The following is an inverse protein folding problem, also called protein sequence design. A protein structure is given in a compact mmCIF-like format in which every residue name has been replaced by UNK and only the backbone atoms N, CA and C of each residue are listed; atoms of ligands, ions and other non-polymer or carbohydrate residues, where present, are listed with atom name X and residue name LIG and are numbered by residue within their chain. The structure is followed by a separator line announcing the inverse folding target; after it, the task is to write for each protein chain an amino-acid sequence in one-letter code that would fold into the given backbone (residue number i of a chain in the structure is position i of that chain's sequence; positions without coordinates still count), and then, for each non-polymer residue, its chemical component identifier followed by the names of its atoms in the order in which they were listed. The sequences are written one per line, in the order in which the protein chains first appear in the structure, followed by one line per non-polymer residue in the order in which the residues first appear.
data_IF_784077000723
#
_entry.id   IF_784077000723
#
_cell.length_a   1.000
_cell.length_b   1.000
_cell.length_c   1.000
_cell.angle_alpha   90.00
_cell.angle_beta   90.00
_cell.angle_gamma   90.00
#
_symmetry.space_group_name_H-M   'P 1'
#
loop_
_entity.id
_entity.type
_entity.pdbx_description
1 polymer ?
#
# COMPACT_ATOMS: atom_id res chain seq x y z
N UNK A 1 -33.08 18.92 14.88
CA UNK A 1 -32.17 17.79 14.93
C UNK A 1 -31.01 18.11 15.59
N UNK A 2 -30.50 17.00 15.86
CA UNK A 2 -29.05 16.97 16.69
C UNK A 2 -28.56 16.55 15.12
N UNK A 3 -27.63 17.62 14.96
CA UNK A 3 -26.76 17.29 13.39
C UNK A 3 -26.77 16.06 13.42
N UNK A 4 -26.65 15.45 12.02
CA UNK A 4 -25.64 13.66 11.85
C UNK A 4 -24.58 13.87 12.17
N UNK A 5 -24.18 13.23 13.67
CA UNK A 5 -22.65 13.33 14.16
C UNK A 5 -22.12 11.94 13.25
N UNK A 6 -21.16 12.07 11.95
CA UNK A 6 -20.50 11.13 11.83
C UNK A 6 -19.60 10.69 12.46
N UNK A 7 -20.05 9.44 13.37
CA UNK A 7 -18.93 8.26 14.22
C UNK A 7 -17.50 8.38 13.19
N UNK A 8 -16.37 9.25 14.01
CA UNK A 8 -15.26 8.33 13.86
C UNK A 8 -14.56 7.39 14.93
N UNK A 9 -14.61 6.30 14.21
CA UNK A 9 -13.87 4.73 14.69
C UNK A 9 -12.35 4.94 14.59
N UNK A 10 -12.19 5.14 16.00
CA UNK A 10 -10.29 5.11 15.75
C UNK A 10 -9.96 3.60 16.43
N UNK A 11 -9.46 2.77 15.72
CA UNK A 11 -9.11 1.21 16.78
C UNK A 11 -7.71 1.39 17.13
N UNK A 12 -6.92 0.85 18.55
CA UNK A 12 -5.70 0.85 18.79
C UNK A 12 -4.98 0.16 17.98
N UNK A 13 -3.53 0.66 17.87
CA UNK A 13 -2.52 0.41 16.32
C UNK A 13 -2.32 -1.04 16.86
N UNK A 14 -2.76 -1.77 17.66
CA UNK A 14 -2.35 -3.01 18.16
C UNK A 14 -3.31 -4.53 17.56
N UNK A 15 -4.51 -3.75 16.73
CA UNK A 15 -5.57 -4.11 16.26
C UNK A 15 -6.05 -3.34 14.94
N UNK A 16 -5.12 -2.40 14.66
CA UNK A 16 -5.24 -1.63 13.49
C UNK A 16 -5.39 -2.24 12.11
N UNK A 17 -6.25 -2.80 11.72
CA UNK A 17 -6.06 -3.62 10.18
C UNK A 17 -5.90 -2.56 9.05
N UNK A 18 -5.83 -1.46 9.25
CA UNK A 18 -5.48 -0.35 7.89
C UNK A 18 -4.14 -0.55 7.74
N UNK A 19 -3.23 -0.78 8.36
CA UNK A 19 -1.85 -1.14 7.90
C UNK A 19 -1.62 -2.80 7.89
N UNK A 20 -0.89 -2.82 7.00
CA UNK A 20 0.00 -4.24 7.28
C UNK A 20 0.72 -5.00 8.20
N UNK A 21 0.65 -5.69 9.47
CA UNK A 21 0.90 -5.31 11.20
C UNK A 21 1.05 -7.02 11.28
N UNK A 22 2.12 -7.03 12.05
CA UNK A 22 2.43 -8.51 12.49
C UNK A 22 1.78 -8.62 13.77
N UNK A 23 1.30 -7.76 14.73
CA UNK A 23 0.70 -8.07 15.67
C UNK A 23 -0.74 -7.96 15.56
N UNK A 24 -1.43 -7.96 14.19
CA UNK A 24 -2.39 -8.25 13.62
C UNK A 24 -2.89 -9.83 13.31
N UNK A 25 -1.43 -9.69 12.28
CA UNK A 25 -0.99 -11.24 11.37
C UNK A 25 0.29 -11.77 12.24
N UNK A 26 0.36 -12.07 13.10
CA UNK A 26 1.82 -12.30 13.57
C UNK A 26 2.09 -13.68 12.48
N UNK A 27 1.70 -14.33 11.49
CA UNK A 27 2.10 -14.93 10.92
C UNK A 27 2.92 -14.04 9.51
N UNK A 28 2.89 -12.86 9.60
CA UNK A 28 3.79 -12.18 8.01
C UNK A 28 5.07 -11.69 8.89
N UNK A 29 5.76 -11.73 10.34
CA UNK A 29 6.67 -11.61 10.37
C UNK A 29 7.45 -12.68 9.79
N UNK A 30 7.07 -14.03 9.80
CA UNK A 30 8.09 -14.89 9.11
C UNK A 30 8.12 -14.79 7.53
N UNK A 31 6.91 -14.24 6.74
CA UNK A 31 6.82 -14.31 5.26
C UNK A 31 7.42 -13.18 5.23
N UNK A 32 7.90 -12.05 5.81
CA UNK A 32 8.86 -10.69 5.24
C UNK A 32 10.10 -11.39 5.56
N UNK A 33 10.50 -12.70 6.83
CA UNK A 33 11.79 -12.77 6.98
C UNK A 33 12.09 -13.79 5.44
N UNK A 34 11.08 -14.43 4.92
CA UNK A 34 11.19 -15.23 3.73
C UNK A 34 11.43 -14.06 2.26
N UNK A 35 10.81 -13.02 2.30
CA UNK A 35 11.08 -12.08 1.19
C UNK A 35 12.51 -11.41 1.51
N UNK A 36 12.99 -11.11 2.90
CA UNK A 36 14.22 -10.58 3.02
C UNK A 36 15.53 -11.25 3.07
N UNK A 37 15.43 -12.57 2.71
CA UNK A 37 16.54 -13.90 2.76
C UNK A 37 16.27 -14.39 1.26
N UNK A 38 15.39 -13.64 0.41
CA UNK A 38 15.15 -14.26 -1.15
C UNK A 38 16.00 -13.85 -2.12
N UNK A 39 16.54 -14.59 -2.84
CA UNK A 39 17.21 -13.98 -3.94
C UNK A 39 17.23 -12.42 -4.77
N UNK A 40 16.00 -12.39 -4.99
CA UNK A 40 15.07 -11.07 -5.40
C UNK A 40 15.62 -9.92 -4.54
N UNK A 41 15.21 -10.04 -3.33
CA UNK A 41 15.91 -8.33 -2.53
C UNK A 41 17.47 -8.45 -2.24
N UNK A 42 18.19 -9.84 -2.59
CA UNK A 42 19.70 -9.63 -2.55
C UNK A 42 20.24 -9.10 -3.77
N UNK A 43 19.84 -9.66 -4.60
CA UNK A 43 20.19 -9.19 -5.93
C UNK A 43 20.20 -7.94 -6.12
N UNK A 44 18.76 -7.41 -5.56
CA UNK A 44 18.05 -5.38 -5.74
C UNK A 44 18.63 -5.43 -4.77
N UNK A 45 19.23 -5.49 -3.06
CA UNK A 45 19.90 -4.59 -2.44
C UNK A 45 21.44 -4.32 -2.89
N UNK A 46 22.43 -5.62 -3.70
CA UNK A 46 23.27 -5.37 -4.25
C UNK A 46 23.18 -4.19 -5.74
N UNK A 47 22.22 -4.06 -6.57
CA UNK A 47 21.96 -3.33 -7.55
C UNK A 47 22.36 -2.40 -7.28
N UNK A 48 21.72 -1.70 -6.27
CA UNK A 48 21.18 -0.75 -5.71
C UNK A 48 22.54 0.11 -4.73
N UNK A 49 23.29 -0.66 -4.63
CA UNK A 49 24.50 0.18 -4.07
C UNK A 49 24.87 1.45 -4.17
N UNK A 50 25.24 1.28 -5.43
CA UNK A 50 25.29 3.17 -6.11
C UNK A 50 24.46 4.04 -5.76
N UNK A 51 23.41 3.66 -5.93
CA UNK A 51 22.09 4.84 -5.51
C UNK A 51 22.16 5.22 -3.84
N UNK A 52 22.63 4.19 -3.01
CA UNK A 52 22.57 4.10 -1.76
C UNK A 52 23.92 4.95 -1.19
N UNK A 53 24.88 4.96 -1.81
CA UNK A 53 26.22 5.22 -1.41
C UNK A 53 25.78 6.84 -1.95
N UNK A 54 25.30 7.45 -3.17
CA UNK A 54 25.05 8.59 -3.43
C UNK A 54 24.37 9.19 -2.43
N UNK A 55 23.04 8.53 -1.72
CA UNK A 55 22.29 9.29 -0.96
C UNK A 55 22.94 9.28 0.41
N UNK A 56 23.87 8.26 0.96
CA UNK A 56 24.01 8.65 2.81
C UNK A 56 25.39 9.68 2.16
N UNK A 57 25.77 9.82 0.78
CA UNK A 57 26.94 11.12 0.43
C UNK A 57 25.94 12.44 0.64
N UNK A 58 24.84 12.32 0.32
CA UNK A 58 24.32 13.68 -0.19
C UNK A 58 23.61 14.30 1.38
N UNK A 59 22.94 13.26 2.27
CA UNK A 59 22.85 13.32 3.26
C UNK A 59 23.41 13.35 4.58
N UNK A 60 24.98 13.19 4.60
CA UNK A 60 25.49 12.97 5.55
C UNK A 60 25.78 11.60 6.29
N UNK A 61 24.96 10.79 5.88
CA UNK A 61 24.87 9.66 7.02
C UNK A 61 25.51 8.31 5.98
N UNK A 62 26.76 8.19 5.29
CA UNK A 62 27.41 7.69 4.55
C UNK A 62 27.49 6.46 5.23
N UNK A 63 27.99 6.05 6.69
CA UNK A 63 28.07 4.38 6.83
C UNK A 63 26.64 3.67 7.23
N UNK A 64 25.31 4.25 7.29
CA UNK A 64 24.19 3.86 7.79
C UNK A 64 23.68 3.26 6.16
N UNK A 65 23.81 3.98 4.87
CA UNK A 65 23.99 3.29 3.87
C UNK A 65 24.74 2.95 2.79
N UNK A 66 25.91 2.48 3.91
CA UNK A 66 26.61 0.78 3.35
C UNK A 66 26.58 -0.52 3.98
N UNK A 67 25.28 -1.13 3.54
CA UNK A 67 24.57 -2.30 3.72
C UNK A 67 24.28 -2.55 2.47
N UNK A 68 24.36 -4.38 2.35
CA UNK A 68 23.57 -5.35 1.91
C UNK A 68 22.14 -6.12 3.14
N UNK A 69 22.14 -5.59 4.12
CA UNK A 69 21.14 -5.44 4.85
C UNK A 69 19.56 -5.84 4.21
N UNK A 70 18.93 -6.49 3.31
CA UNK A 70 17.77 -6.45 3.25
C UNK A 70 16.95 -6.00 3.85
N UNK A 71 16.65 -5.95 5.38
CA UNK A 71 15.39 -6.04 6.50
C UNK A 71 16.13 -4.56 6.43
N UNK A 72 17.27 -3.76 6.48
CA UNK A 72 17.53 -1.92 6.46
C UNK A 72 16.74 -1.55 5.29
N UNK A 73 16.60 -1.68 4.27
CA UNK A 73 16.20 -1.46 2.84
C UNK A 73 15.18 -0.35 2.81
N UNK A 74 14.07 -0.73 3.82
CA UNK A 74 12.47 -0.05 3.90
C UNK A 74 13.12 1.09 4.40
N UNK A 75 13.95 1.39 5.49
CA UNK A 75 14.11 2.85 6.38
C UNK A 75 15.34 3.53 5.48
N UNK A 76 16.66 2.78 4.78
CA UNK A 76 17.13 3.21 3.70
C UNK A 76 16.24 4.20 2.49
N UNK A 77 15.37 3.85 2.25
CA UNK A 77 14.22 4.77 1.18
C UNK A 77 13.55 5.32 1.51
N UNK A 78 12.33 5.24 2.41
CA UNK A 78 11.16 5.99 3.04
C UNK A 78 11.43 7.16 3.83
N UNK A 79 12.89 7.10 4.16
CA UNK A 79 13.36 8.16 5.50
C UNK A 79 13.37 9.36 4.48
N UNK A 80 14.30 9.47 3.13
CA UNK A 80 14.78 10.33 2.35
C UNK A 80 13.65 10.71 1.24
N UNK A 81 12.87 9.79 0.91
CA UNK A 81 11.57 10.28 0.61
C UNK A 81 10.64 10.77 1.22
N UNK A 82 10.44 10.60 1.65
CA UNK A 82 9.53 11.45 2.84
C UNK A 82 9.62 13.07 3.45
N UNK A 83 11.28 12.69 3.41
CA UNK A 83 11.91 14.40 4.09
C UNK A 83 11.91 15.37 2.37
N UNK A 84 12.28 14.77 1.38
CA UNK A 84 12.11 15.00 0.86
C UNK A 84 10.84 15.57 0.16
N UNK A 85 9.65 15.01 -0.11
CA UNK A 85 8.58 15.70 -0.42
C UNK A 85 8.04 16.58 0.73
N UNK A 86 8.69 16.48 1.83
CA UNK A 86 8.29 17.63 2.73
C UNK A 86 9.18 18.85 2.53
N UNK A 87 10.07 18.94 2.11
CA UNK A 87 11.45 20.37 1.39
C UNK A 87 11.03 20.30 0.25
N UNK A 88 10.11 19.33 -0.46
CA UNK A 88 10.36 19.53 -2.44
C UNK A 88 8.75 20.40 -2.47
N UNK A 89 7.89 19.66 -2.08
CA UNK A 89 6.63 19.89 -2.24
C UNK A 89 6.03 21.11 -2.17
N UNK A 90 5.80 22.30 -2.70
CA UNK A 90 5.38 23.81 -2.87
C UNK A 90 4.26 23.92 -1.95
N UNK A 91 3.57 22.75 -1.47
CA UNK A 91 2.11 23.02 -0.62
C UNK A 91 1.91 22.51 1.05
N UNK A 92 3.53 21.85 1.19
CA UNK A 92 3.97 21.48 2.30
C UNK A 92 4.52 22.80 3.47
N UNK A 93 4.06 23.03 4.72
CA UNK A 93 4.74 24.38 5.09
C UNK A 93 6.26 24.02 5.53
N UNK A 94 7.28 23.83 4.97
CA UNK A 94 8.65 23.38 5.63
C UNK A 94 9.10 24.67 5.09
N UNK A 95 9.79 25.00 6.34
CA UNK A 95 11.12 25.94 6.17
C UNK A 95 12.47 25.62 7.15
N UNK A 96 13.45 25.67 6.37
CA UNK A 96 13.56 26.61 4.78
C UNK A 96 12.93 25.14 3.63
N UNK A 97 12.50 25.24 2.73
CA UNK A 97 12.83 25.05 1.28
C UNK A 97 13.78 24.46 0.74
N UNK A 98 14.98 23.72 1.49
CA UNK A 98 16.31 23.66 1.14
C UNK A 98 16.04 21.98 0.71
N UNK A 99 16.55 21.71 -0.61
CA UNK A 99 16.73 20.11 -1.14
C UNK A 99 18.15 20.30 -1.40
N UNK A 100 19.29 19.20 -1.07
CA UNK A 100 20.50 19.77 -2.00
C UNK A 100 20.83 19.31 -3.04
N UNK A 101 21.11 19.82 -4.00
CA UNK A 101 21.45 20.11 -5.61
C UNK A 101 21.52 18.55 -6.15
N UNK A 102 21.83 17.91 -5.53
CA UNK A 102 22.27 16.70 -5.65
C UNK A 102 21.05 15.53 -5.68
N UNK A 103 19.93 15.71 -4.90
CA UNK A 103 18.71 15.76 -5.36
C UNK A 103 18.18 15.80 -6.17
N UNK A 104 18.58 15.83 -7.65
CA UNK A 104 17.53 16.28 -8.80
C UNK A 104 16.32 15.24 -9.35
N UNK A 105 15.66 15.61 -10.06
CA UNK A 105 14.20 14.86 -10.06
C UNK A 105 14.87 13.59 -10.70
N UNK A 106 16.30 13.14 -11.51
CA UNK A 106 16.54 11.71 -12.10
C UNK A 106 16.39 10.70 -11.01
N UNK A 107 17.32 11.29 -9.82
CA UNK A 107 18.01 10.55 -8.44
C UNK A 107 16.52 10.38 -7.64
N UNK A 108 15.89 11.39 -7.61
CA UNK A 108 14.82 11.51 -6.98
C UNK A 108 13.57 10.19 -7.11
N UNK A 109 13.07 10.20 -8.62
CA UNK A 109 12.49 9.07 -8.94
C UNK A 109 13.13 8.04 -9.07
N UNK A 110 14.25 7.73 -9.27
CA UNK A 110 15.14 6.21 -8.25
C UNK A 110 15.10 6.28 -7.00
N UNK A 111 15.08 6.65 -6.19
CA UNK A 111 14.44 6.64 -4.55
C UNK A 111 13.44 6.76 -4.38
N UNK A 112 12.26 7.13 -4.95
CA UNK A 112 10.72 6.84 -5.26
C UNK A 112 10.52 5.27 -5.52
N UNK A 113 11.11 5.17 -6.91
CA UNK A 113 10.76 3.33 -7.22
C UNK A 113 11.44 2.51 -5.78
N UNK A 114 12.44 2.68 -5.37
CA UNK A 114 12.53 1.63 -4.31
C UNK A 114 12.07 2.29 -3.55
N UNK A 115 11.85 3.26 -2.38
CA UNK A 115 10.83 3.60 -1.74
C UNK A 115 9.61 2.76 -1.87
N UNK A 116 9.20 2.49 -2.72
CA UNK A 116 7.86 1.96 -3.74
C UNK A 116 7.71 0.66 -3.31
N UNK A 117 9.06 -0.12 -3.91
CA UNK A 117 9.37 -1.53 -3.82
C UNK A 117 9.54 -1.57 -2.58
N UNK A 118 10.23 -1.18 -2.02
CA UNK A 118 10.75 -1.81 -0.53
C UNK A 118 9.35 -1.50 0.59
N UNK A 119 8.61 -1.00 0.66
CA UNK A 119 7.54 -0.43 1.33
C UNK A 119 5.77 -1.22 1.10
N UNK A 120 6.01 -1.16 -0.38
CA UNK A 120 4.53 -1.54 -0.61
C UNK A 120 5.10 -2.98 -1.38
N UNK A 121 5.38 -2.77 -2.67
CA UNK A 121 5.83 -3.93 -3.54
C UNK A 121 6.56 -4.93 -2.70
N UNK A 122 7.23 -5.11 -2.01
CA UNK A 122 7.31 -5.82 -0.99
C UNK A 122 6.56 -7.58 -0.71
N UNK A 123 5.02 -7.19 -0.34
CA UNK A 123 4.39 -7.77 -0.29
C UNK A 123 3.42 -8.63 -1.37
N UNK A 124 4.07 -8.09 -2.56
CA UNK A 124 3.77 -8.68 -4.05
C UNK A 124 4.25 -10.02 -4.06
N UNK A 125 5.46 -10.03 -3.34
CA UNK A 125 6.60 -11.10 -3.96
C UNK A 125 6.35 -12.45 -3.32
N UNK A 126 4.90 -12.84 -2.72
CA UNK A 126 3.77 -13.98 -2.54
C UNK A 126 2.55 -13.71 -2.50
N UNK A 127 1.63 -14.34 -2.94
CA UNK A 127 0.65 -14.42 -2.39
C UNK A 127 0.37 -14.79 -0.83
N UNK A 128 1.19 -15.24 -0.37
CA UNK A 128 0.75 -15.65 1.43
C UNK A 128 1.55 -14.33 1.69
N UNK A 129 2.30 -13.39 1.11
CA UNK A 129 2.25 -12.46 1.81
C UNK A 129 1.54 -11.31 1.59
N UNK A 130 0.56 -11.23 0.24
CA UNK A 130 -0.15 -10.52 0.16
C UNK A 130 -1.89 -10.66 1.39
N UNK A 131 -1.96 -12.17 1.53
CA UNK A 131 -2.75 -12.69 2.29
C UNK A 131 -2.52 -12.36 3.62
N UNK A 132 -1.49 -12.23 4.38
CA UNK A 132 -0.79 -11.74 5.60
C UNK A 132 -0.99 -10.01 5.92
N UNK A 133 -0.30 -9.72 4.82
CA UNK A 133 -0.36 -8.20 4.74
C UNK A 133 -1.97 -7.31 4.75
N UNK A 134 -2.23 -7.70 3.42
CA UNK A 134 -3.66 -7.60 3.36
C UNK A 134 -4.77 -7.47 3.61
N UNK A 135 -5.02 -9.49 3.89
CA UNK A 135 -6.21 -9.82 3.99
C UNK A 135 -7.11 -9.27 5.42
N UNK A 136 -5.97 -8.95 6.43
CA UNK A 136 -6.92 -8.40 7.66
C UNK A 136 -7.77 -6.78 7.02
N UNK A 137 -7.48 -6.28 6.65
CA UNK A 137 -8.07 -5.32 6.02
C UNK A 137 -8.93 -5.43 5.18
N UNK A 138 -8.78 -6.78 4.37
CA UNK A 138 -9.63 -6.96 3.28
C UNK A 138 -11.09 -7.91 3.95
N UNK A 139 -10.73 -8.10 4.84
CA UNK A 139 -11.71 -9.15 5.98
C UNK A 139 -12.63 -8.06 6.48
N UNK A 140 -12.22 -6.39 7.18
CA UNK A 140 -13.29 -5.87 7.23
C UNK A 140 -13.95 -4.98 6.18
N UNK A 141 -13.48 -4.31 5.19
CA UNK A 141 -14.05 -4.25 3.92
C UNK A 141 -15.06 -5.10 3.25
N UNK A 142 -14.87 -6.62 3.42
CA UNK A 142 -15.87 -7.23 3.25
C UNK A 142 -17.15 -7.03 3.78
N UNK A 143 -16.86 -7.25 5.07
CA UNK A 143 -17.87 -6.95 5.71
C UNK A 143 -18.58 -5.46 5.87
N UNK A 144 -18.30 -4.73 5.34
CA UNK A 144 -18.77 -3.05 4.77
C UNK A 144 -19.66 -3.37 3.61
N UNK A 145 -19.05 -4.36 2.70
CA UNK A 145 -19.51 -4.44 1.72
C UNK A 145 -20.70 -5.85 1.62
N UNK A 146 -21.14 -5.99 2.81
CA UNK A 146 -22.55 -7.37 3.23
C UNK A 146 -23.29 -6.40 4.11
N UNK A 147 -23.18 -5.19 4.32
CA UNK A 147 -24.22 -4.71 5.26
C UNK A 147 -25.18 -3.52 4.49
N UNK A 148 -26.31 -4.25 4.03
CA UNK A 148 -26.93 -4.09 3.46
C UNK A 148 -27.59 -2.04 3.47
N UNK A 149 -27.38 -1.85 5.06
CA UNK A 149 -27.86 -0.43 5.64
C UNK A 149 -26.64 0.61 4.91
N UNK A 150 -25.23 0.10 5.13
CA UNK A 150 -23.58 1.20 4.98
C UNK A 150 -24.05 2.05 3.46
N UNK A 151 -24.80 2.75 3.18
CA UNK A 151 -24.42 3.76 2.25
C UNK A 151 -22.99 4.43 1.53
N UNK A 152 -22.42 4.38 2.67
CA UNK A 152 -20.91 5.19 2.80
C UNK A 152 -20.17 4.89 3.76
N UNK A 153 -19.09 3.90 3.41
CA UNK A 153 -17.86 3.76 4.59
C UNK A 153 -16.48 4.71 3.95
N UNK A 154 -15.87 5.28 5.03
CA UNK A 154 -14.46 6.17 4.60
C UNK A 154 -13.41 5.33 5.59
N UNK A 155 -12.35 4.96 4.89
CA UNK A 155 -11.41 4.47 5.80
C UNK A 155 -10.21 5.30 5.22
N UNK A 156 -9.98 5.70 6.36
CA UNK A 156 -8.48 6.73 6.22
C UNK A 156 -7.17 6.10 7.11
N UNK A 157 -6.07 6.28 6.19
CA UNK A 157 -5.40 5.43 6.58
C UNK A 157 -3.61 5.47 6.39
N UNK A 158 -2.72 5.10 5.91
CA UNK A 158 -1.25 5.63 5.37
C UNK A 158 -1.13 4.77 3.63
N UNK A 159 -0.44 5.33 3.35
CA UNK A 159 0.47 5.02 2.03
C UNK A 159 0.19 3.48 1.90
N UNK A 160 0.64 2.48 2.71
CA UNK A 160 0.64 1.90 2.57
C UNK A 160 -0.51 0.69 3.23
N UNK A 161 -1.80 1.47 3.64
CA UNK A 161 -2.49 1.42 3.73
C UNK A 161 -4.22 0.93 3.13
N UNK A 162 -5.05 0.92 3.30
CA UNK A 162 -7.03 0.68 2.48
C UNK A 162 -6.45 0.87 1.25
N UNK A 163 -5.93 1.46 0.37
CA UNK A 163 -6.63 1.88 -0.92
C UNK A 163 -5.13 0.86 -1.15
N UNK A 164 -4.17 0.65 -1.03
CA UNK A 164 -2.53 -0.27 -1.37
C UNK A 164 -3.66 -2.01 -1.25
N UNK A 165 -4.22 -1.72 0.03
CA UNK A 165 -4.37 -3.47 0.33
C UNK A 165 -5.96 -3.62 -0.98
N UNK A 166 -6.44 -2.85 -1.59
CA UNK A 166 -7.19 -3.37 -2.84
C UNK A 166 -6.93 -2.97 -3.69
N UNK A 167 -6.13 -2.15 -4.08
CA UNK A 167 -5.12 -1.73 -5.21
C UNK A 167 -4.48 -2.73 -5.91
N UNK A 168 -3.66 -3.87 -5.23
CA UNK A 168 -2.48 -4.43 -5.61
C UNK A 168 -2.93 -5.87 -5.66
N UNK A 169 -3.81 -6.43 -4.78
CA UNK A 169 -5.03 -7.61 -5.05
C UNK A 169 -5.45 -7.48 -5.87
N UNK A 170 -6.00 -6.73 -6.49
CA UNK A 170 -7.03 -6.59 -7.87
C UNK A 170 -6.79 -5.98 -8.62
N UNK A 171 -5.20 -5.84 -8.44
CA UNK A 171 -3.83 -5.11 -9.81
C UNK A 171 -5.18 -4.19 -10.87
N UNK A 172 -5.29 -3.27 -9.90
CA UNK A 172 -5.81 -1.78 -10.79
C UNK A 172 -4.83 -1.34 -11.40
N UNK A 173 -5.37 -1.31 -12.67
CA UNK A 173 -4.69 -0.14 -13.77
C UNK A 173 -5.59 0.98 -14.38
N UNK A 174 -4.83 2.41 -14.68
CA UNK A 174 -5.64 3.34 -14.90
C UNK A 174 -6.09 2.87 -16.61
N UNK A 175 -7.36 2.76 -16.58
CA UNK A 175 -8.23 2.74 -18.13
C UNK A 175 -7.60 3.15 -18.97
N UNK A 176 -6.98 4.73 -19.09
CA UNK A 176 -6.46 5.48 -20.18
C UNK A 176 -4.99 5.36 -20.37
N UNK A 177 -4.45 4.85 -19.30
CA UNK A 177 -3.03 4.32 -19.51
C UNK A 177 -2.59 3.25 -19.53
N UNK A 178 -2.92 2.19 -19.13
CA UNK A 178 -3.24 0.49 -18.81
C UNK A 178 -1.81 0.46 -17.62
N UNK A 179 -1.49 1.89 -17.06
CA UNK A 179 -0.52 1.74 -16.09
C UNK A 179 -0.94 1.23 -14.48
N UNK A 180 -0.13 0.28 -13.68
CA UNK A 180 -0.62 -0.27 -12.24
C UNK A 180 -0.91 1.06 -11.59
N UNK A 181 -1.92 1.09 -10.76
CA UNK A 181 -1.86 2.01 -9.84
C UNK A 181 -1.01 1.89 -8.42
N UNK A 182 -0.99 0.73 -7.84
CA UNK A 182 -0.03 0.58 -6.88
C UNK A 182 1.52 0.58 -7.59
N UNK A 183 1.64 0.98 -8.66
CA UNK A 183 3.67 0.95 -8.93
C UNK A 183 4.13 2.10 -7.99
N UNK A 184 3.86 2.90 -7.50
CA UNK A 184 4.70 4.15 -6.84
C UNK A 184 3.49 4.30 -5.70
N UNK A 185 4.44 4.95 -4.90
CA UNK A 185 3.65 5.25 -3.33
C UNK A 185 2.66 6.58 -4.17
N UNK A 186 1.52 6.16 -3.11
CA UNK A 186 0.50 6.96 -3.38
C UNK A 186 0.70 8.21 -2.91
N UNK A 187 0.42 9.48 -3.59
CA UNK A 187 0.54 10.76 -3.17
C UNK A 187 -0.13 11.09 -1.91
N UNK A 188 0.14 12.24 -1.22
CA UNK A 188 -1.00 13.17 -0.48
C UNK A 188 -2.52 12.89 -0.91
N UNK A 189 -3.12 12.90 -0.22
CA UNK A 189 -4.79 12.81 0.08
C UNK A 189 -5.32 11.78 -1.05
N UNK A 190 -4.34 11.13 -1.63
CA UNK A 190 -4.55 9.89 -2.39
C UNK A 190 -5.82 8.69 -1.99
N UNK A 191 -6.65 9.10 -3.09
CA UNK A 191 -8.23 8.31 -2.89
C UNK A 191 -8.64 7.34 -3.57
N UNK A 192 -8.39 6.23 -3.38
CA UNK A 192 -9.50 4.55 -3.96
C UNK A 192 -10.86 4.70 -3.84
N UNK A 193 -12.00 5.03 -4.81
CA UNK A 193 -13.15 5.04 -4.69
C UNK A 193 -13.98 3.73 -4.71
N UNK A 194 -14.60 2.68 -4.09
CA UNK A 194 -15.39 1.88 -4.89
C UNK A 194 -16.70 1.95 -4.89
N UNK A 195 -17.31 2.18 -5.87
CA UNK A 195 -18.41 2.64 -6.26
C UNK A 195 -19.32 1.66 -6.43
N UNK A 196 -20.50 1.09 -5.68
CA UNK A 196 -21.15 0.03 -5.74
C UNK A 196 -23.32 0.42 -6.31
N UNK A 197 -23.11 -0.04 -7.59
CA UNK A 197 -24.48 0.18 -8.46
C UNK A 197 -25.52 -0.82 -8.21
N UNK A 198 -26.90 -0.12 -7.96
CA UNK A 198 -28.36 -0.76 -8.22
C UNK A 198 -28.28 -2.05 -9.18
N UNK A 199 -27.63 -2.07 -10.19
CA UNK A 199 -27.50 -3.19 -10.94
C UNK A 199 -26.49 -4.60 -10.36
N UNK A 200 -26.11 -4.21 -9.56
CA UNK A 200 -24.94 -4.91 -8.95
C UNK A 200 -23.37 -4.72 -9.60
N UNK A 201 -23.49 -3.54 -10.60
CA UNK A 201 -21.66 -3.51 -10.71
C UNK A 201 -21.31 -2.51 -9.66
N UNK A 202 -19.67 -2.43 -9.72
CA UNK A 202 -18.81 -1.94 -9.18
C UNK A 202 -18.05 -1.39 -9.80
N UNK A 203 -17.38 -0.05 -9.71
CA UNK A 203 -16.43 0.70 -10.25
C UNK A 203 -15.19 1.24 -9.41
N UNK A 204 -13.82 1.15 -9.88
CA UNK A 204 -12.92 1.71 -8.76
C UNK A 204 -12.32 3.18 -9.83
N UNK A 205 -11.84 3.94 -9.02
CA UNK A 205 -11.90 5.22 -9.15
C UNK A 205 -10.34 5.44 -8.05
N UNK A 206 -9.41 5.80 -8.64
CA UNK A 206 -7.80 5.85 -7.97
C UNK A 206 -7.75 7.39 -8.66
N UNK A 207 -7.75 8.15 -7.53
CA UNK A 207 -7.03 9.88 -7.76
C UNK A 207 -8.43 10.54 -9.18
N UNK A 208 -9.43 10.37 -9.11
CA UNK A 208 -10.29 10.83 -9.82
C UNK A 208 -10.49 10.17 -11.74
N UNK A 209 -9.65 8.95 -11.53
CA UNK A 209 -9.58 8.22 -12.90
C UNK A 209 -10.03 6.81 -12.97
N UNK A 210 -10.54 6.85 -13.83
CA UNK A 210 -11.43 4.73 -13.27
C UNK A 210 -10.30 4.50 -13.78
N UNK A 211 -10.02 3.37 -12.70
CA UNK A 211 -9.25 2.05 -12.44
C UNK A 211 -10.04 0.77 -13.58
N UNK A 212 -9.24 -0.26 -13.77
CA UNK A 212 -9.84 -1.60 -14.78
C UNK A 212 -9.04 -2.71 -13.73
N UNK A 213 -10.07 -3.51 -12.79
CA UNK A 213 -9.51 -4.92 -12.37
C UNK A 213 -9.01 -5.69 -13.35
N UNK A 214 -7.50 -5.77 -13.12
CA UNK A 214 -6.75 -6.65 -13.91
C UNK A 214 -7.16 -8.06 -13.55
N UNK A 215 -7.21 -8.46 -12.08
CA UNK A 215 -6.94 -10.10 -11.82
C UNK A 215 -7.89 -10.94 -12.17
N UNK A 216 -9.01 -10.29 -12.25
CA UNK A 216 -10.91 -10.88 -12.69
C UNK A 216 -10.67 -10.71 -14.58
N UNK A 217 -10.34 -11.96 -15.08
CA UNK A 217 -10.91 -11.89 -16.33
C UNK A 217 -11.94 -11.02 -17.20
N UNK A 218 -13.38 -11.40 -16.34
CA UNK A 218 -14.47 -10.65 -17.23
C UNK A 218 -14.25 -9.37 -16.52
N UNK A 219 -13.36 -8.60 -15.72
CA UNK A 219 -13.58 -7.22 -15.31
C UNK A 219 -12.09 -6.61 -16.19
N UNK A 220 -11.49 -7.45 -17.36
CA UNK A 220 -10.37 -6.67 -17.70
C UNK A 220 -10.20 -6.30 -18.62
N UNK A 221 -9.54 -4.60 -18.77
CA UNK A 221 -9.71 -3.50 -19.52
C UNK A 221 -11.13 -3.20 -19.60
N UNK A 222 -12.11 -3.40 -18.53
CA UNK A 222 -13.57 -2.47 -18.10
C UNK A 222 -13.48 -1.81 -17.17
N UNK A 223 -14.79 -0.85 -17.23
CA UNK A 223 -14.69 -0.09 -16.01
C UNK A 223 -15.73 -0.38 -15.28
N UNK A 224 -16.29 -1.46 -15.19
CA UNK A 224 -17.41 -2.18 -14.45
C UNK A 224 -16.81 -3.49 -14.08
N UNK A 225 -17.11 -4.21 -13.19
CA UNK A 225 -17.30 -5.72 -12.61
C UNK A 225 -18.14 -5.58 -11.79
N UNK A 226 -18.56 -7.25 -11.67
CA UNK A 226 -19.29 -7.53 -11.00
C UNK A 226 -19.13 -7.48 -8.90
N UNK A 227 -20.12 -7.05 -8.64
CA UNK A 227 -20.25 -7.12 -7.17
C UNK A 227 -19.17 -8.29 -6.63
N UNK A 228 -20.61 -9.28 -7.31
CA UNK A 228 -20.35 -10.37 -6.83
C UNK A 228 -18.69 -11.21 -6.91
N UNK A 229 -18.41 -10.75 -8.32
CA UNK A 229 -16.55 -11.14 -8.70
C UNK A 229 -16.00 -10.72 -7.68
N UNK A 230 -16.07 -8.88 -7.56
CA UNK A 230 -15.19 -8.57 -6.76
C UNK A 230 -15.25 -9.36 -5.33
N UNK A 231 -15.88 -9.81 -4.84
CA UNK A 231 -16.11 -9.97 -3.24
C UNK A 231 -15.91 -11.32 -3.62
N UNK A 232 -15.41 -12.84 -4.49
CA UNK A 232 -15.80 -13.86 -4.37
C UNK A 232 -13.88 -13.57 -5.02
N UNK A 233 -13.10 -12.88 -5.60
CA UNK A 233 -12.18 -12.76 -4.97
C UNK A 233 -11.36 -12.58 -4.54
N UNK A 234 -11.78 -11.53 -3.07
CA UNK A 234 -10.98 -10.54 -2.22
C UNK A 234 -11.26 -11.74 -1.24
N UNK A 235 -12.34 -12.53 -1.33
CA UNK A 235 -12.12 -13.75 -0.19
C UNK A 235 -10.91 -14.55 -0.05
N UNK A 236 -9.83 -14.83 -1.30
CA UNK A 236 -9.29 -15.50 -1.22
C UNK A 236 -7.58 -14.86 -0.50
N UNK A 237 -8.04 -13.89 -0.13
CA UNK A 237 -7.10 -13.10 0.31
C UNK A 237 -6.86 -12.97 1.77
N UNK A 238 -8.35 -13.63 2.10
CA UNK A 238 -8.09 -13.07 3.64
C UNK A 238 -7.49 -14.40 4.46
N UNK A 239 -6.85 -13.95 5.66
CA UNK A 239 -5.77 -15.51 5.97
C UNK A 239 -6.69 -16.50 7.16
N UNK A 240 -6.14 -17.55 6.85
CA UNK A 240 -7.28 -18.21 7.96
C UNK A 240 -6.98 -17.94 9.40
N UNK A 241 -7.51 -18.46 10.37
CA UNK A 241 -6.84 -17.75 11.62
C UNK A 241 -5.48 -18.42 12.14
N UNK A 242 -5.22 -19.74 11.39
CA UNK A 242 -3.75 -20.28 11.55
C UNK A 242 -2.79 -20.06 11.11
N UNK A 243 -3.13 -18.75 9.96
CA UNK A 243 -1.85 -18.23 9.05
C UNK A 243 -1.16 -16.75 9.91
N UNK A 244 -2.60 -16.71 11.24
CA UNK A 244 -2.23 -15.34 11.99
C UNK A 244 -2.04 -16.13 13.18
N UNK A 245 -2.01 -17.39 13.45
CA UNK A 245 -1.08 -18.02 14.80
C UNK A 245 -2.46 -17.95 15.48
N UNK A 246 -3.56 -17.70 15.98
CA UNK A 246 -4.83 -17.81 16.80
C UNK A 246 -5.15 -16.37 17.01
N UNK A 247 -4.85 -15.31 16.29
CA UNK A 247 -5.57 -14.04 16.33
C UNK A 247 -6.67 -14.10 15.77
N UNK A 248 -7.73 -13.81 16.67
CA UNK A 248 -9.53 -13.64 15.98
C UNK A 248 -9.14 -12.24 15.30
N UNK A 249 -9.18 -12.08 14.07
CA UNK A 249 -9.72 -10.85 13.06
C UNK A 249 -10.85 -10.62 13.99
N UNK A 250 -11.19 -9.05 14.75
CA UNK A 250 -12.02 -8.89 14.40
C UNK A 250 -12.56 -7.32 14.83
N UNK A 251 -12.65 -6.83 13.79
CA UNK A 251 -12.90 -5.00 13.86
C UNK A 251 -14.14 -4.63 13.76
N UNK A 252 -14.54 -4.59 15.17
CA UNK A 252 -15.57 -3.63 15.26
C UNK A 252 -15.93 -3.91 17.03
#
# INVERSE_FOLDING_TARGET
DPADVMDITVVDERSDSMKPSDTVCPGLEDALDEFYESAEAKERAEREFSLRKTIGKTTGYSPLYRTNGTKQMNNLYNFPTECWVAHACPTVPSSPKAVPPEFDEGLMRSIQREAAYWVNNRYSFSRKLQRLAYGPFIEDFLEDLREDRTRFSVYMGHDFGPAHSVMEPLRLTWMDSGNECASILPPFGATLTMESYTDKKVRFIYNGRVASVEAIKECRGRPFCSHKAIVEYLKHFVPSKRECRGTTIKYR
#
